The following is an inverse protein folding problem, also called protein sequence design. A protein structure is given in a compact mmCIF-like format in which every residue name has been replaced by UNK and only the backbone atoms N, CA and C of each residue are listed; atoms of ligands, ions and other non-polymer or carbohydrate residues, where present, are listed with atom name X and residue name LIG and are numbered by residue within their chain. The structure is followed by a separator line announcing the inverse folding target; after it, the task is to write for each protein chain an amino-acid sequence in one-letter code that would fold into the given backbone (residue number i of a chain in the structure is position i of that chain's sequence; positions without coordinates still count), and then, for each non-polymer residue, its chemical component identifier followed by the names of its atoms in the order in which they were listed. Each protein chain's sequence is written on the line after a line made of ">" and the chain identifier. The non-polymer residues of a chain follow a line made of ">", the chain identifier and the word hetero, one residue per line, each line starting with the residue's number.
data_IF_873172934107
#
_entry.id   IF_873172934107
#
_cell.length_a   1.000
_cell.length_b   1.000
_cell.length_c   1.000
_cell.angle_alpha   90.00
_cell.angle_beta   90.00
_cell.angle_gamma   90.00
#
_symmetry.space_group_name_H-M   'P 1'
#
loop_
_entity.id
_entity.type
_entity.pdbx_description
1 polymer ?
#
# COMPACT_ATOMS: atom_id res chain seq x y z
N UNK A 1 4.79 -10.25 7.96
CA UNK A 1 3.83 -9.65 7.13
C UNK A 1 4.19 -9.23 5.58
N UNK A 2 4.27 -10.00 4.56
CA UNK A 2 5.13 -9.35 3.42
C UNK A 2 4.15 -8.82 2.07
N UNK A 3 4.77 -8.41 0.99
CA UNK A 3 3.78 -8.07 -0.40
C UNK A 3 3.13 -9.92 -0.46
N UNK A 4 3.80 -10.89 -0.51
CA UNK A 4 3.96 -12.10 -0.92
C UNK A 4 2.41 -12.51 -0.06
N UNK A 5 1.85 -12.31 0.90
CA UNK A 5 0.55 -12.37 1.67
C UNK A 5 -0.73 -11.74 1.10
N UNK A 6 -0.21 -10.40 1.09
CA UNK A 6 -1.43 -9.88 0.16
C UNK A 6 -1.34 -10.46 -1.40
N UNK A 7 -0.93 -10.91 -2.06
CA UNK A 7 -0.55 -11.66 -3.37
C UNK A 7 -1.04 -13.15 -3.13
N UNK A 8 -0.80 -13.85 -2.21
CA UNK A 8 -1.72 -15.05 -1.48
C UNK A 8 -3.20 -14.85 -1.64
N UNK A 9 -3.39 -13.73 -0.80
CA UNK A 9 -5.24 -13.63 -0.38
C UNK A 9 -5.87 -13.23 -1.73
N UNK A 10 -4.99 -12.34 -2.30
CA UNK A 10 -6.03 -11.88 -4.14
C UNK A 10 -5.71 -12.94 -5.13
N UNK A 11 -4.64 -13.55 -4.99
CA UNK A 11 -4.77 -15.37 -5.67
C UNK A 11 -6.04 -15.96 -5.36
N UNK A 12 -6.04 -16.40 -4.28
CA UNK A 12 -7.26 -17.49 -3.61
C UNK A 12 -8.61 -17.02 -3.85
N UNK A 13 -8.94 -15.24 -3.51
CA UNK A 13 -10.01 -14.76 -3.59
C UNK A 13 -10.40 -14.49 -5.20
N UNK A 14 -9.73 -14.30 -5.93
CA UNK A 14 -10.20 -13.47 -7.58
C UNK A 14 -9.43 -15.42 -8.60
N UNK A 15 -9.27 -16.28 -8.16
CA UNK A 15 -8.90 -17.52 -8.94
C UNK A 15 -7.86 -17.24 -9.64
N UNK A 16 -7.38 -16.52 -9.83
CA UNK A 16 -6.47 -15.50 -10.87
C UNK A 16 -4.83 -16.56 -10.69
N UNK A 17 -4.28 -16.66 -11.91
CA UNK A 17 -2.65 -16.77 -11.85
C UNK A 17 -2.05 -15.95 -10.43
N UNK A 18 -0.82 -16.97 -9.69
CA UNK A 18 -0.19 -16.21 -9.15
C UNK A 18 0.67 -15.14 -9.22
N UNK A 19 1.07 -15.17 -10.52
CA UNK A 19 1.83 -13.72 -11.44
C UNK A 19 1.10 -12.64 -11.68
N UNK A 20 -0.34 -13.28 -11.82
CA UNK A 20 -1.34 -11.81 -12.13
C UNK A 20 -1.58 -11.24 -10.60
N UNK A 21 -1.79 -11.98 -9.58
CA UNK A 21 -1.71 -11.86 -8.04
C UNK A 21 -0.79 -10.63 -7.74
N UNK A 22 0.53 -11.24 -7.55
CA UNK A 22 1.87 -10.53 -7.65
C UNK A 22 1.88 -8.90 -8.17
N UNK A 23 1.38 -9.15 -9.04
CA UNK A 23 1.25 -8.05 -10.27
C UNK A 23 0.49 -7.09 -9.51
N UNK A 24 -0.84 -7.25 -9.25
CA UNK A 24 -2.12 -6.65 -9.28
C UNK A 24 -2.16 -5.91 -7.50
N UNK A 25 -1.15 -6.97 -6.24
CA UNK A 25 -0.63 -6.53 -4.92
C UNK A 25 0.67 -5.46 -5.09
N UNK A 26 1.42 -5.40 -6.87
CA UNK A 26 2.03 -4.69 -6.79
C UNK A 26 2.23 -3.32 -7.24
N UNK A 27 0.80 -3.56 -8.12
CA UNK A 27 0.23 -1.83 -8.58
C UNK A 27 -0.01 -1.26 -7.36
N UNK A 28 -1.27 -2.33 -6.48
CA UNK A 28 -1.82 -1.33 -5.03
C UNK A 28 -1.26 -1.04 -4.59
N UNK A 29 0.10 -1.07 -4.05
CA UNK A 29 0.99 -0.76 -3.45
C UNK A 29 1.91 0.64 -4.04
N UNK A 30 1.69 0.47 -5.51
CA UNK A 30 2.42 1.32 -5.99
C UNK A 30 1.20 2.86 -6.53
N UNK A 31 0.26 2.34 -6.46
CA UNK A 31 -0.98 3.29 -6.30
C UNK A 31 -1.27 3.84 -5.21
N UNK A 32 -1.06 3.54 -3.61
CA UNK A 32 -1.05 4.26 -2.46
C UNK A 32 0.00 4.92 -2.70
N UNK A 33 1.20 4.51 -3.24
CA UNK A 33 2.17 5.55 -2.55
C UNK A 33 2.50 6.43 -3.52
N UNK A 34 1.60 6.61 -5.02
CA UNK A 34 1.79 7.87 -6.22
C UNK A 34 0.62 8.12 -5.33
N UNK A 35 -0.23 8.79 -4.45
CA UNK A 35 -1.44 8.99 -4.08
C UNK A 35 -0.77 9.98 -2.91
N UNK A 36 -0.39 9.21 -2.31
CA UNK A 36 0.30 9.40 -0.89
C UNK A 36 1.38 10.78 -1.28
N UNK A 37 2.47 10.11 -2.05
CA UNK A 37 3.13 11.61 -2.35
C UNK A 37 2.65 12.80 -3.51
N UNK A 38 1.48 12.70 -4.03
CA UNK A 38 1.01 13.89 -4.95
C UNK A 38 0.10 14.23 -3.95
N UNK A 39 -0.93 13.88 -3.13
CA UNK A 39 -1.59 14.77 -2.32
C UNK A 39 -1.78 14.49 -1.07
N UNK A 40 -0.58 13.92 -0.14
CA UNK A 40 0.17 13.90 0.98
C UNK A 40 -0.84 12.92 2.08
N UNK A 41 -2.38 12.40 1.48
CA UNK A 41 -3.45 11.66 2.05
C UNK A 41 -3.86 11.10 1.65
N UNK A 42 -4.19 9.55 2.02
CA UNK A 42 -4.95 8.77 1.58
C UNK A 42 -5.52 8.16 2.59
N UNK A 43 -7.35 7.68 1.81
CA UNK A 43 -7.89 7.25 3.15
C UNK A 43 -8.78 5.85 2.58
N UNK A 44 -8.78 4.79 3.35
CA UNK A 44 -9.38 3.67 2.86
C UNK A 44 -10.03 3.01 3.90
N UNK A 45 -11.31 3.37 3.39
CA UNK A 45 -12.60 3.57 4.44
C UNK A 45 -12.44 1.29 5.24
N UNK A 46 -12.56 1.57 6.63
CA UNK A 46 -12.55 0.80 7.38
C UNK A 46 -11.11 0.22 8.11
N UNK A 47 -9.87 0.80 7.20
CA UNK A 47 -8.81 0.24 7.04
C UNK A 47 -7.75 1.15 7.89
N UNK A 48 -8.13 2.41 7.29
CA UNK A 48 -7.49 3.52 8.03
C UNK A 48 -7.12 4.89 6.92
N UNK A 49 -6.33 5.60 7.68
CA UNK A 49 -5.96 6.96 6.77
C UNK A 49 -4.30 7.25 7.08
N UNK A 50 -3.86 7.30 6.42
CA UNK A 50 -2.55 7.34 5.90
C UNK A 50 -1.78 9.02 5.81
N UNK A 51 -1.15 9.63 6.05
CA UNK A 51 -0.66 11.05 6.36
C UNK A 51 0.80 11.19 5.79
N UNK A 52 1.36 11.71 4.96
CA UNK A 52 2.56 12.05 4.86
C UNK A 52 2.41 13.36 5.47
N UNK A 53 3.74 13.38 6.73
CA UNK A 53 3.95 14.78 7.37
C UNK A 53 5.08 15.34 6.94
N UNK A 54 5.55 16.51 6.90
CA UNK A 54 6.59 17.21 6.66
C UNK A 54 7.20 17.52 8.28
N UNK A 55 8.02 16.38 8.82
CA UNK A 55 8.86 16.75 10.01
C UNK A 55 10.15 18.13 10.18
N UNK A 56 9.80 18.68 10.76
CA UNK A 56 10.78 19.67 11.26
C UNK A 56 12.17 19.15 12.33
N UNK A 57 13.40 19.09 11.69
CA UNK A 57 14.83 18.33 12.10
C UNK A 57 14.23 19.11 13.88
N UNK A 58 15.00 17.93 14.56
CA UNK A 58 14.88 18.13 15.92
C UNK A 58 16.21 17.46 16.58
N UNK A 59 16.80 18.12 17.30
CA UNK A 59 18.30 17.70 18.08
C UNK A 59 18.09 16.01 18.84
N UNK A 60 18.18 15.30 18.48
CA UNK A 60 18.33 14.05 19.28
C UNK A 60 18.93 13.79 20.07
N UNK A 61 18.46 13.14 21.50
CA UNK A 61 19.14 13.02 22.63
C UNK A 61 19.94 12.18 22.56
#
# INVERSE_FOLDING_TARGET
>A
MSKAFIAEVIQGSAEITGVAANRAATDLIEAIVKELKKNGKFTLPSFGTFTVRKTKARKGV
#
